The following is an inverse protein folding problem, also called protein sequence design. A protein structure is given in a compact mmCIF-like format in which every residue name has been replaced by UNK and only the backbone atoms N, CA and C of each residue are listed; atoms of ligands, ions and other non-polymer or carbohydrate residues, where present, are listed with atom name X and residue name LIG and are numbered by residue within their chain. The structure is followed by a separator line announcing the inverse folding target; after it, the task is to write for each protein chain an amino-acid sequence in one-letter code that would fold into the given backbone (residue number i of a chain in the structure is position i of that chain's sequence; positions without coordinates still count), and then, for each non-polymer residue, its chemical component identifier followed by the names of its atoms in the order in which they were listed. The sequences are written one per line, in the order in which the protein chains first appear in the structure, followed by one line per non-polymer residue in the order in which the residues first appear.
data_IF_905951644017
#
_entry.id   IF_905951644017
#
_cell.length_a   1.000
_cell.length_b   1.000
_cell.length_c   1.000
_cell.angle_alpha   90.00
_cell.angle_beta   90.00
_cell.angle_gamma   90.00
#
_symmetry.space_group_name_H-M   'P 1'
#
loop_
_entity.id
_entity.type
_entity.pdbx_description
1 polymer ?
#
# COMPACT_ATOMS: atom_id res chain seq x y z
N UNK A 1 -56.64 25.71 1.42
CA UNK A 1 -57.15 24.58 1.57
C UNK A 1 -55.58 23.92 1.55
N UNK A 2 -55.87 23.23 2.25
CA UNK A 2 -54.82 22.37 3.43
C UNK A 2 -54.38 20.95 2.42
N UNK A 3 -53.47 20.78 1.98
CA UNK A 3 -53.01 19.20 1.60
C UNK A 3 -51.81 18.85 1.52
N UNK A 4 -51.43 19.02 2.97
CA UNK A 4 -49.91 17.77 3.35
C UNK A 4 -49.73 16.74 2.39
N UNK A 5 -48.55 16.85 1.26
CA UNK A 5 -48.22 15.72 1.33
C UNK A 5 -47.11 15.01 1.94
N UNK A 6 -47.38 14.46 3.54
CA UNK A 6 -46.99 13.54 3.78
C UNK A 6 -46.32 12.48 3.01
N UNK A 7 -45.07 12.11 2.93
CA UNK A 7 -44.40 11.07 2.36
C UNK A 7 -43.13 10.90 1.70
N UNK A 8 -42.25 11.93 2.17
CA UNK A 8 -40.79 11.83 1.82
C UNK A 8 -39.70 11.58 2.87
N UNK A 9 -39.96 10.86 3.96
CA UNK A 9 -39.38 10.73 5.55
C UNK A 9 -39.06 8.90 5.48
N UNK A 10 -38.59 8.36 4.71
CA UNK A 10 -38.15 6.90 4.21
C UNK A 10 -37.03 7.01 3.28
N UNK A 11 -35.60 6.80 3.63
CA UNK A 11 -34.61 6.68 2.75
C UNK A 11 -33.87 6.76 2.72
N UNK A 12 -32.86 7.03 4.26
CA UNK A 12 -31.48 7.46 3.92
C UNK A 12 -30.60 6.01 4.32
N UNK A 13 -29.61 5.85 4.27
CA UNK A 13 -28.98 4.38 4.10
C UNK A 13 -29.31 3.46 3.24
N UNK A 14 -28.41 3.75 2.15
CA UNK A 14 -28.15 2.96 1.18
C UNK A 14 -26.68 3.16 -0.01
N UNK A 15 -26.07 3.92 0.84
CA UNK A 15 -24.76 3.90 -0.52
C UNK A 15 -23.41 4.00 0.64
N UNK A 16 -23.46 2.80 1.61
CA UNK A 16 -22.18 2.87 2.04
C UNK A 16 -21.22 1.29 1.65
N UNK A 17 -21.83 0.62 0.18
CA UNK A 17 -21.23 -0.68 -0.09
C UNK A 17 -20.88 -0.36 -1.67
N UNK A 18 -20.45 1.17 -2.04
CA UNK A 18 -19.64 1.21 -3.19
C UNK A 18 -18.19 1.53 -3.14
N UNK A 19 -17.66 0.23 -2.44
CA UNK A 19 -15.90 0.15 -2.67
C UNK A 19 -15.97 -0.96 -3.72
N UNK A 20 -15.60 -0.75 -5.03
CA UNK A 20 -15.02 -1.62 -5.67
C UNK A 20 -13.98 -2.67 -5.30
N UNK A 21 -14.31 -3.16 -4.95
CA UNK A 21 -13.03 -4.50 -4.56
C UNK A 21 -12.89 -4.94 -5.79
N UNK A 22 -12.02 -4.55 -6.48
CA UNK A 22 -11.33 -5.20 -7.93
C UNK A 22 -10.71 -7.07 -7.76
N UNK A 23 -12.07 -7.25 -7.63
CA UNK A 23 -11.50 -8.67 -7.58
C UNK A 23 -10.76 -9.13 -8.51
N UNK A 24 -9.69 -9.73 -8.51
CA UNK A 24 -8.40 -9.94 -9.70
C UNK A 24 -9.03 -10.60 -10.09
N UNK A 25 -9.35 -11.18 -11.33
CA UNK A 25 -9.83 -12.62 -11.57
C UNK A 25 -9.12 -13.64 -11.71
N UNK A 26 -9.56 -15.16 -11.88
CA UNK A 26 -8.09 -16.28 -11.22
C UNK A 26 -7.01 -16.02 -12.23
N UNK A 27 -6.04 -16.23 -12.11
CA UNK A 27 -5.26 -16.22 -13.35
C UNK A 27 -4.40 -14.41 -13.72
N UNK A 28 -4.83 -13.32 -12.86
CA UNK A 28 -5.00 -11.84 -13.38
C UNK A 28 -3.35 -11.87 -12.30
N UNK A 29 -2.36 -10.66 -12.79
CA UNK A 29 -1.45 -10.14 -12.08
C UNK A 29 -2.30 -9.24 -10.92
N UNK A 30 -1.25 -9.58 -9.41
CA UNK A 30 -1.54 -9.11 -8.35
C UNK A 30 -0.64 -8.86 -7.60
N UNK A 31 0.12 -7.42 -8.11
CA UNK A 31 0.73 -6.63 -7.64
C UNK A 31 0.77 -6.24 -6.05
N UNK A 32 1.66 -6.17 -5.27
CA UNK A 32 1.68 -5.92 -3.61
C UNK A 32 3.09 -5.34 -3.44
N UNK A 33 2.63 -3.81 -3.32
CA UNK A 33 3.31 -2.94 -2.86
C UNK A 33 3.24 -3.26 -0.89
N UNK A 34 4.55 -2.88 -0.69
CA UNK A 34 4.80 -3.57 0.75
C UNK A 34 5.08 -1.78 1.47
N UNK A 35 4.52 -1.37 2.25
CA UNK A 35 4.87 -0.24 3.34
C UNK A 35 4.98 -0.10 4.36
N UNK A 36 5.73 0.40 5.01
CA UNK A 36 6.46 0.14 6.54
C UNK A 36 5.94 1.64 7.04
N UNK A 37 5.38 2.00 8.48
CA UNK A 37 5.40 2.96 9.07
C UNK A 37 6.43 3.75 9.65
N UNK A 38 6.99 4.68 9.71
CA UNK A 38 7.89 5.50 9.98
C UNK A 38 7.29 6.14 11.08
N UNK A 39 8.43 7.42 11.71
CA UNK A 39 7.85 8.38 12.33
C UNK A 39 7.54 9.74 11.35
N UNK A 40 8.00 9.62 10.45
CA UNK A 40 7.97 11.00 9.66
C UNK A 40 6.60 10.14 8.18
N UNK A 41 6.33 9.28 8.39
CA UNK A 41 4.84 8.86 7.95
C UNK A 41 5.17 7.21 7.88
N UNK A 42 4.52 7.27 6.15
CA UNK A 42 4.38 5.80 5.42
C UNK A 42 5.58 5.77 4.52
N UNK A 43 6.44 4.84 4.14
CA UNK A 43 7.40 4.50 3.20
C UNK A 43 7.23 3.17 2.83
N UNK A 44 7.31 3.26 1.49
CA UNK A 44 7.46 1.97 0.34
C UNK A 44 8.57 1.40 0.58
N UNK A 45 8.68 -0.24 0.61
CA UNK A 45 9.79 -1.05 0.74
C UNK A 45 10.21 -1.35 -0.51
N UNK A 46 11.38 -0.57 -0.73
CA UNK A 46 12.35 -0.48 -2.43
C UNK A 46 11.51 -0.07 -3.22
N UNK A 47 11.86 0.20 -4.27
CA UNK A 47 11.25 1.10 -5.41
C UNK A 47 10.82 0.10 -6.92
N UNK A 48 10.13 -0.67 -6.18
CA UNK A 48 9.35 -1.92 -7.46
C UNK A 48 8.33 -2.48 -7.10
N UNK A 49 7.31 -2.59 -7.59
CA UNK A 49 6.02 -3.59 -7.02
C UNK A 49 6.52 -5.32 -7.45
N UNK A 50 6.19 -5.85 -6.25
CA UNK A 50 6.15 -6.93 -6.75
C UNK A 50 5.13 -7.43 -7.43
N UNK A 51 4.88 -8.17 -7.89
CA UNK A 51 3.76 -8.67 -9.07
C UNK A 51 3.56 -10.23 -9.13
N UNK A 52 2.77 -10.76 -8.46
CA UNK A 52 2.66 -12.47 -8.76
C UNK A 52 2.12 -12.69 -10.07
N UNK A 53 2.24 -12.79 -10.94
CA UNK A 53 1.54 -13.58 -12.33
C UNK A 53 1.40 -14.98 -12.27
N UNK A 54 0.89 -15.55 -13.51
CA UNK A 54 0.73 -17.34 -13.90
C UNK A 54 2.00 -17.41 -14.35
N UNK A 55 2.63 -16.49 -14.70
CA UNK A 55 4.39 -16.08 -15.61
C UNK A 55 4.99 -15.72 -15.52
N UNK A 56 6.86 -15.78 -15.33
CA UNK A 56 7.53 -14.65 -15.05
C UNK A 56 7.39 -13.27 -14.03
N UNK A 57 7.89 -13.33 -12.80
CA UNK A 57 7.39 -11.76 -12.04
C UNK A 57 7.65 -10.87 -12.67
N UNK A 58 6.67 -9.84 -12.78
CA UNK A 58 6.63 -9.00 -13.51
C UNK A 58 7.38 -7.67 -12.37
N UNK A 59 8.42 -7.21 -12.16
CA UNK A 59 8.58 -5.75 -11.74
C UNK A 59 8.45 -5.11 -12.34
N UNK A 60 7.70 -3.95 -11.69
CA UNK A 60 6.92 -2.50 -12.30
C UNK A 60 7.91 -1.51 -11.36
N UNK A 61 8.47 -0.60 -12.12
CA UNK A 61 8.88 0.62 -11.31
C UNK A 61 8.03 1.48 -10.97
N UNK A 62 8.16 1.41 -9.38
CA UNK A 62 7.30 2.55 -8.96
C UNK A 62 8.10 3.36 -7.77
N UNK A 63 8.32 4.84 -8.70
CA UNK A 63 8.94 5.88 -7.95
C UNK A 63 8.26 6.79 -7.10
N UNK A 64 8.37 6.52 -5.91
CA UNK A 64 8.13 7.53 -4.79
C UNK A 64 9.28 8.02 -4.51
N UNK A 65 9.28 9.29 -4.02
CA UNK A 65 10.45 10.28 -3.78
C UNK A 65 12.06 9.46 -3.04
N UNK A 66 11.00 8.70 -1.84
CA UNK A 66 11.39 7.96 -0.54
C UNK A 66 11.46 6.27 -0.43
N UNK A 67 12.16 5.49 0.21
CA UNK A 67 12.56 4.31 -0.31
C UNK A 67 12.97 3.66 1.20
N UNK A 68 12.53 2.51 1.73
CA UNK A 68 13.00 1.82 2.87
C UNK A 68 14.22 0.90 2.01
N UNK A 69 15.55 0.30 2.24
CA UNK A 69 16.32 -0.65 1.70
C UNK A 69 16.06 -1.85 1.83
N UNK A 70 14.87 -2.22 2.88
CA UNK A 70 14.66 -3.70 3.23
C UNK A 70 14.17 -4.13 2.15
N UNK A 71 14.60 -5.56 2.22
CA UNK A 71 14.59 -6.71 1.17
C UNK A 71 12.44 -7.11 1.21
N UNK A 72 12.03 -6.51 -0.14
CA UNK A 72 10.26 -6.93 -0.09
C UNK A 72 10.07 -8.60 0.66
N UNK A 73 11.01 -9.18 0.60
CA UNK A 73 10.55 -10.84 0.97
C UNK A 73 10.89 -10.70 2.99
N UNK A 74 11.71 -9.64 3.26
CA UNK A 74 12.12 -9.56 4.67
C UNK A 74 11.01 -8.86 5.16
N UNK A 75 9.76 -8.16 4.32
CA UNK A 75 8.87 -7.57 5.26
C UNK A 75 7.80 -8.62 5.61
N UNK A 76 7.49 -9.64 5.24
CA UNK A 76 6.25 -10.88 5.29
C UNK A 76 7.25 -11.47 7.34
N UNK A 77 8.60 -11.06 7.03
CA UNK A 77 9.03 -11.84 8.50
C UNK A 77 8.89 -10.79 9.53
N UNK A 78 8.71 -9.38 9.32
CA UNK A 78 9.04 -8.53 10.15
C UNK A 78 7.36 -8.48 10.95
N UNK A 79 8.03 -8.67 12.71
CA UNK A 79 6.51 -8.80 13.36
C UNK A 79 6.00 -7.60 13.54
N UNK A 80 4.81 -7.39 13.65
CA UNK A 80 3.88 -6.70 13.41
C UNK A 80 4.29 -5.29 15.04
N UNK A 81 3.83 -4.58 14.68
CA UNK A 81 4.03 -3.06 15.22
C UNK A 81 5.55 -3.02 16.42
N UNK A 82 6.30 -4.28 16.04
CA UNK A 82 7.91 -4.18 16.23
C UNK A 82 8.63 -2.80 15.96
N UNK A 83 9.53 -2.08 16.62
CA UNK A 83 9.97 -0.83 15.59
C UNK A 83 11.60 -1.50 15.30
N UNK A 84 11.76 -1.77 14.21
CA UNK A 84 13.34 -1.75 13.36
C UNK A 84 14.23 -0.66 12.97
N UNK A 85 15.34 -1.23 12.87
CA UNK A 85 16.26 0.35 12.36
C UNK A 85 16.21 0.16 10.72
N UNK A 86 15.20 0.53 10.28
CA UNK A 86 15.34 0.90 8.83
C UNK A 86 16.21 1.94 7.99
N UNK A 87 16.86 1.86 6.75
CA UNK A 87 18.09 2.79 5.92
C UNK A 87 16.76 3.61 5.02
N UNK A 88 17.24 5.03 5.38
CA UNK A 88 16.08 5.59 4.20
C UNK A 88 17.27 5.62 2.85
N UNK A 89 16.50 5.57 1.71
CA UNK A 89 17.21 6.28 0.25
C UNK A 89 15.72 6.84 -0.57
N UNK A 90 16.10 6.94 -1.64
CA UNK A 90 15.43 7.08 -2.60
C UNK A 90 15.56 6.16 -3.99
N UNK A 91 14.50 6.08 -4.81
CA UNK A 91 14.82 5.44 -6.31
C UNK A 91 15.04 5.80 -7.26
N UNK A 92 16.49 5.07 -6.97
CA UNK A 92 16.85 5.72 -8.28
C UNK A 92 16.96 4.28 -9.31
N UNK A 93 16.32 4.80 -10.43
CA UNK A 93 15.70 3.68 -11.16
C UNK A 93 14.65 2.47 -10.96
N UNK A 94 15.22 1.29 -10.38
CA UNK A 94 14.45 -0.13 -10.11
C UNK A 94 15.24 -0.47 -8.62
N UNK A 95 15.94 0.73 -8.03
CA UNK A 95 17.15 0.59 -6.87
C UNK A 95 16.72 1.45 -6.12
N UNK A 96 16.65 1.04 -4.65
CA UNK A 96 16.51 1.83 -3.74
C UNK A 96 18.10 2.21 -3.04
N UNK A 97 18.21 3.05 -3.04
CA UNK A 97 20.17 4.09 -3.23
C UNK A 97 19.80 4.56 -1.51
N UNK A 98 20.71 3.84 -0.86
CA UNK A 98 20.60 4.33 0.79
C UNK A 98 21.13 5.78 0.67
N UNK A 99 21.01 6.60 1.52
CA UNK A 99 21.46 7.71 2.34
C UNK A 99 22.22 7.59 3.22
N UNK A 100 22.87 6.73 3.80
CA UNK A 100 23.23 6.56 5.07
C UNK A 100 22.44 7.29 6.33
N UNK A 101 20.75 7.51 6.20
CA UNK A 101 19.66 7.80 7.26
C UNK A 101 19.20 6.67 8.05
N UNK A 102 18.85 6.35 8.78
CA UNK A 102 18.32 5.85 9.72
C UNK A 102 17.15 6.11 10.23
N UNK A 103 15.85 5.34 10.44
CA UNK A 103 14.84 5.62 10.87
C UNK A 103 14.43 4.54 11.71
N UNK A 104 13.26 4.38 12.22
CA UNK A 104 12.81 3.35 12.94
C UNK A 104 11.44 2.98 12.03
N UNK A 105 11.18 1.65 11.85
CA UNK A 105 10.51 1.77 10.73
C UNK A 105 9.34 0.24 11.63
N UNK A 106 7.86 -0.14 11.18
CA UNK A 106 7.24 -1.55 11.36
C UNK A 106 6.07 -1.83 10.55
N UNK A 107 5.81 -2.85 10.79
CA UNK A 107 4.97 -3.17 10.04
C UNK A 107 3.70 -3.08 10.80
N UNK A 108 2.61 -1.98 9.65
CA UNK A 108 1.38 -1.58 9.99
C UNK A 108 0.68 -2.65 11.13
#
# INVERSE_FOLDING_TARGET
MVRLFFWMAFFPFACCNIHPYHEVPEGGIKCVQHDLRTPAGRVTVGCVEVCNAPSHIKVIPHKPPDCVTVAHDAWQYMKPRVNYTCELGACESDTCKPYELLIGCWRP
#
